data_IF_149315985692
#
_entry.id   IF_149315985692
#
_cell.length_a   1.000
_cell.length_b   1.000
_cell.length_c   1.000
_cell.angle_alpha   90.00
_cell.angle_beta   90.00
_cell.angle_gamma   90.00
#
_symmetry.space_group_name_H-M   'P 1'
#
loop_
_entity.id
_entity.type
_entity.pdbx_description
1 polymer ?
#
# COMPACT_ATOMS: atom_id res chain seq x y z
N UNK A 1 -0.30 42.36 14.26
CA UNK A 1 -1.62 42.18 14.33
C UNK A 1 -1.71 40.59 14.61
N UNK A 2 -0.99 39.90 14.25
CA UNK A 2 -1.07 38.30 14.57
C UNK A 2 0.37 38.02 14.85
N UNK A 3 -0.04 37.59 16.37
CA UNK A 3 0.88 36.09 16.91
C UNK A 3 0.68 34.96 17.30
N UNK A 4 2.25 34.37 16.71
CA UNK A 4 2.37 33.14 16.77
C UNK A 4 2.44 32.76 18.51
N UNK A 5 1.33 32.26 19.01
CA UNK A 5 1.29 31.55 20.48
C UNK A 5 2.82 30.11 20.37
N UNK A 6 3.33 29.56 21.64
CA UNK A 6 3.88 29.01 21.96
C UNK A 6 3.43 27.25 21.66
N UNK A 7 2.18 27.48 21.37
CA UNK A 7 1.65 26.44 21.03
C UNK A 7 0.75 26.14 19.77
N UNK A 8 1.52 26.95 18.95
CA UNK A 8 1.06 26.72 17.43
C UNK A 8 -0.04 27.73 16.75
N UNK A 9 -0.90 28.10 18.05
CA UNK A 9 -2.00 28.93 17.77
C UNK A 9 -1.42 30.42 17.39
N UNK A 10 -2.28 31.16 16.37
CA UNK A 10 -2.13 32.14 15.75
C UNK A 10 -3.18 33.16 16.27
N UNK A 11 -3.01 33.91 17.37
CA UNK A 11 -3.30 35.02 18.56
C UNK A 11 -3.84 36.39 17.82
N UNK A 12 -4.85 36.85 17.76
CA UNK A 12 -4.88 38.25 17.07
C UNK A 12 -5.35 38.81 18.67
N UNK A 13 -4.33 39.82 18.61
CA UNK A 13 -4.38 41.17 19.99
C UNK A 13 -5.96 41.94 19.06
N UNK A 14 -6.64 41.92 20.22
CA UNK A 14 -7.68 42.76 19.63
C UNK A 14 -8.36 43.88 20.31
N UNK A 15 -7.12 44.62 21.24
CA UNK A 15 -7.50 45.58 22.22
C UNK A 15 -6.27 46.69 21.44
N UNK A 16 -5.37 46.13 20.36
CA UNK A 16 -4.36 46.93 19.75
C UNK A 16 -5.41 48.09 17.88
N UNK A 17 -6.08 46.58 18.03
CA UNK A 17 -6.44 45.98 16.62
C UNK A 17 -7.70 45.81 16.09
N UNK A 18 -8.95 46.53 16.60
CA UNK A 18 -10.15 46.22 16.63
C UNK A 18 -10.75 45.52 15.17
N UNK A 19 -10.54 44.18 15.12
CA UNK A 19 -11.28 43.99 13.66
C UNK A 19 -12.98 44.31 13.52
N UNK A 20 -12.67 45.24 11.74
CA UNK A 20 -14.16 45.47 11.63
C UNK A 20 -15.46 44.49 11.17
N UNK A 21 -14.90 43.18 10.84
CA UNK A 21 -15.37 42.02 10.78
C UNK A 21 -14.90 40.98 10.67
N UNK A 22 -15.69 39.45 11.08
CA UNK A 22 -15.09 37.88 10.83
C UNK A 22 -14.86 38.18 9.72
N UNK A 23 -14.95 38.80 8.63
CA UNK A 23 -14.50 38.62 7.13
C UNK A 23 -13.30 39.62 6.70
N UNK A 24 -12.73 40.31 7.42
CA UNK A 24 -11.54 41.25 7.19
C UNK A 24 -10.65 40.05 8.31
N UNK A 25 -10.62 39.41 9.25
CA UNK A 25 -9.71 38.71 9.97
C UNK A 25 -9.39 37.51 8.91
N UNK A 26 -10.66 36.81 8.04
CA UNK A 26 -10.15 35.91 7.38
C UNK A 26 -9.49 36.53 6.10
N UNK A 27 -9.35 37.38 5.34
CA UNK A 27 -9.24 38.12 4.84
C UNK A 27 -7.68 38.79 4.64
N UNK A 28 -7.63 39.29 6.15
CA UNK A 28 -6.11 39.17 6.50
C UNK A 28 -4.80 38.31 6.68
N UNK A 29 -5.54 37.20 7.24
CA UNK A 29 -5.10 35.40 7.37
C UNK A 29 -5.07 35.23 5.82
N UNK A 30 -5.72 35.32 4.86
CA UNK A 30 -5.31 35.30 3.90
C UNK A 30 -4.02 36.11 2.44
N UNK A 31 -3.88 37.55 3.07
CA UNK A 31 -2.84 37.91 2.64
C UNK A 31 -1.67 37.79 3.75
N UNK A 32 -2.06 37.56 4.98
CA UNK A 32 -0.59 37.07 5.78
C UNK A 32 0.19 36.09 5.32
N UNK A 33 1.53 35.84 6.05
CA UNK A 33 2.19 34.42 6.34
C UNK A 33 1.67 33.49 6.79
N UNK A 34 0.49 33.38 7.36
CA UNK A 34 -0.30 32.08 7.60
C UNK A 34 -1.55 31.50 7.31
N UNK A 35 -1.55 32.15 5.54
CA UNK A 35 -2.55 31.38 4.49
C UNK A 35 -2.71 29.94 4.43
N UNK A 36 -2.13 28.99 5.19
CA UNK A 36 -2.01 27.46 5.47
C UNK A 36 -2.45 27.28 6.39
N UNK A 37 -3.01 28.05 7.41
CA UNK A 37 -3.32 27.72 8.48
C UNK A 37 -4.21 27.29 8.46
N UNK A 38 -5.28 25.95 9.82
CA UNK A 38 -6.57 26.33 9.64
C UNK A 38 -7.32 27.31 10.38
N UNK A 39 -8.23 27.98 9.62
CA UNK A 39 -9.09 28.84 10.07
C UNK A 39 -9.94 28.28 11.02
N UNK A 40 -10.33 28.52 12.39
CA UNK A 40 -11.37 28.56 13.09
C UNK A 40 -12.48 29.52 12.81
N UNK A 41 -13.20 29.14 12.16
CA UNK A 41 -14.33 30.24 11.95
C UNK A 41 -15.30 30.35 12.87
N UNK A 42 -15.61 28.92 13.76
CA UNK A 42 -16.47 28.84 14.96
C UNK A 42 -15.78 29.98 16.07
N UNK A 43 -14.78 30.11 16.37
CA UNK A 43 -14.26 31.15 17.54
C UNK A 43 -13.91 32.58 17.39
N UNK A 44 -13.95 32.60 15.68
CA UNK A 44 -14.16 34.35 15.21
C UNK A 44 -15.53 34.76 15.59
N UNK A 45 -16.70 33.69 14.82
CA UNK A 45 -18.05 34.28 15.07
C UNK A 45 -18.48 34.43 16.45
N UNK A 46 -17.90 33.50 17.38
CA UNK A 46 -18.08 33.46 19.10
C UNK A 46 -18.02 34.79 19.50
N UNK A 47 -16.50 35.24 19.01
CA UNK A 47 -16.26 36.39 19.55
C UNK A 47 -17.16 37.52 19.38
N UNK A 48 -17.54 37.30 17.77
CA UNK A 48 -18.56 38.71 17.17
C UNK A 48 -19.76 38.83 17.81
N UNK A 49 -20.48 37.61 18.09
CA UNK A 49 -21.67 36.89 18.82
C UNK A 49 -21.65 37.46 20.94
N UNK A 50 -20.70 37.24 21.06
CA UNK A 50 -20.27 37.53 22.69
C UNK A 50 -18.96 38.16 22.58
N UNK A 51 -19.35 39.76 23.04
CA UNK A 51 -17.73 40.31 22.94
C UNK A 51 -17.16 39.84 23.98
N UNK A 52 -16.72 38.51 25.01
CA UNK A 52 -15.67 38.39 26.16
C UNK A 52 -14.47 39.26 26.23
N UNK A 53 -14.19 39.67 27.09
CA UNK A 53 -12.96 40.47 27.91
C UNK A 53 -11.73 40.10 27.51
N UNK A 54 -11.47 39.30 26.67
CA UNK A 54 -10.47 38.39 26.36
C UNK A 54 -9.60 39.42 25.46
N UNK A 55 -7.89 39.48 26.23
CA UNK A 55 -7.40 40.47 25.19
C UNK A 55 -7.00 39.40 24.03
N UNK A 56 -6.76 38.54 23.86
CA UNK A 56 -6.33 37.70 22.58
C UNK A 56 -7.24 36.61 22.63
N UNK A 57 -7.45 36.90 20.73
CA UNK A 57 -8.27 35.73 20.06
C UNK A 57 -7.59 35.11 19.34
N UNK A 58 -8.17 33.05 19.96
CA UNK A 58 -7.53 32.60 18.74
C UNK A 58 -8.23 32.43 17.39
N UNK A 59 -7.45 32.83 16.48
CA UNK A 59 -7.97 33.06 14.71
C UNK A 59 -7.47 31.60 14.12
N UNK A 60 -6.52 31.47 14.33
CA UNK A 60 -6.28 29.78 13.07
C UNK A 60 -5.15 28.99 13.96
N UNK A 61 -4.72 27.87 14.37
CA UNK A 61 -4.07 26.88 14.75
C UNK A 61 -3.04 26.25 13.40
N UNK A 62 -2.25 26.05 13.79
CA UNK A 62 -1.02 25.06 13.16
C UNK A 62 -1.09 23.87 13.43
N UNK A 63 -1.03 22.87 12.67
CA UNK A 63 -1.06 21.80 12.47
C UNK A 63 0.08 21.16 11.41
N UNK A 64 1.30 19.79 12.12
CA UNK A 64 2.14 19.50 11.59
C UNK A 64 1.68 18.56 10.77
N UNK A 65 2.40 18.28 9.53
CA UNK A 65 2.11 16.81 9.13
C UNK A 65 1.76 15.47 9.86
N UNK A 66 1.23 14.96 10.02
CA UNK A 66 1.57 13.43 10.39
C UNK A 66 1.26 12.32 9.67
N UNK A 67 2.16 11.11 9.87
CA UNK A 67 1.80 10.55 9.42
C UNK A 67 1.48 9.07 10.40
N UNK A 68 0.13 7.93 10.06
CA UNK A 68 -0.33 7.25 10.48
C UNK A 68 -0.24 6.29 9.99
N UNK A 69 0.60 5.14 10.52
CA UNK A 69 0.82 3.78 10.08
C UNK A 69 -0.14 2.23 10.13
N UNK A 70 -0.72 1.75 9.65
CA UNK A 70 -1.84 1.06 9.92
C UNK A 70 -1.49 -0.69 8.94
N UNK A 71 -1.23 -1.71 9.95
CA UNK A 71 -1.28 -2.87 9.20
C UNK A 71 -2.15 -3.69 9.35
N UNK A 72 -2.69 -4.26 8.07
CA UNK A 72 -3.88 -5.24 7.79
C UNK A 72 -3.87 -6.68 8.79
N UNK A 73 -5.01 -6.84 9.11
CA UNK A 73 -5.12 -7.75 10.05
C UNK A 73 -4.47 -9.22 9.20
N UNK A 74 -4.35 -9.80 8.39
CA UNK A 74 -3.91 -10.25 7.66
C UNK A 74 -1.84 -10.17 7.51
N UNK A 75 -1.83 -9.29 8.21
CA UNK A 75 0.04 -8.79 8.39
C UNK A 75 0.70 -8.70 6.89
N UNK A 76 -0.33 -8.46 6.07
CA UNK A 76 0.65 -8.66 4.24
C UNK A 76 0.54 -7.23 3.60
N UNK A 77 0.19 -6.22 4.29
CA UNK A 77 -0.26 -4.92 3.85
C UNK A 77 -0.09 -3.82 5.13
N UNK A 78 1.19 -3.09 4.50
CA UNK A 78 0.89 -1.88 5.36
C UNK A 78 0.63 -0.67 5.16
N UNK A 79 -0.64 0.01 5.31
CA UNK A 79 -0.95 1.46 5.14
C UNK A 79 -0.59 2.59 5.73
N UNK A 80 0.25 3.76 5.08
CA UNK A 80 0.11 4.94 5.39
C UNK A 80 -0.62 6.16 5.33
N UNK A 81 -1.22 6.80 6.19
CA UNK A 81 -2.22 7.72 5.81
C UNK A 81 -1.24 8.70 6.22
N UNK A 82 -1.07 9.79 5.12
CA UNK A 82 -0.38 11.37 5.52
C UNK A 82 -1.33 12.43 5.27
N UNK A 83 -1.53 13.10 6.88
CA UNK A 83 -2.56 14.20 6.93
C UNK A 83 -0.96 15.41 6.66
N UNK A 84 -0.96 16.28 5.32
CA UNK A 84 -0.58 17.06 5.36
C UNK A 84 -0.63 18.65 6.15
N UNK A 85 0.32 19.14 6.19
CA UNK A 85 0.75 20.43 7.24
C UNK A 85 -0.35 21.48 7.17
N UNK A 86 -0.66 21.54 7.73
CA UNK A 86 -1.82 23.04 8.20
C UNK A 86 -1.24 23.99 8.30
N UNK A 87 0.13 25.13 7.88
CA UNK A 87 1.07 26.18 8.10
C UNK A 87 1.70 25.91 9.15
N UNK A 88 2.21 24.29 9.97
CA UNK A 88 2.90 23.59 10.68
C UNK A 88 4.22 23.23 9.77
N UNK A 89 4.91 21.83 9.77
CA UNK A 89 5.97 21.34 9.32
C UNK A 89 5.77 20.27 8.56
N UNK A 90 6.55 20.05 7.57
CA UNK A 90 6.27 18.94 6.36
C UNK A 90 6.82 17.82 6.85
N UNK A 91 6.57 16.73 7.18
CA UNK A 91 6.88 15.75 7.52
C UNK A 91 8.54 15.17 6.49
N UNK A 92 9.33 15.36 7.45
CA UNK A 92 10.92 14.57 7.24
C UNK A 92 10.98 13.26 6.87
N UNK A 93 11.26 12.62 5.94
CA UNK A 93 11.47 11.67 5.42
C UNK A 93 12.48 10.54 6.83
N UNK A 94 13.07 10.88 7.38
CA UNK A 94 13.44 10.41 8.69
C UNK A 94 12.34 9.98 9.63
N UNK A 95 11.63 11.34 10.25
CA UNK A 95 10.54 11.23 10.99
C UNK A 95 9.48 10.22 10.64
N UNK A 96 9.20 9.62 8.91
CA UNK A 96 8.79 8.92 8.40
C UNK A 96 8.55 7.69 8.69
N UNK A 97 10.14 7.13 8.32
CA UNK A 97 10.76 5.90 8.79
C UNK A 97 10.96 5.67 10.66
N UNK A 98 10.93 6.48 11.55
CA UNK A 98 10.56 6.07 12.86
C UNK A 98 9.32 5.83 13.23
N UNK A 99 8.17 6.24 12.56
CA UNK A 99 6.98 5.94 12.39
C UNK A 99 6.47 4.53 12.36
N UNK A 100 7.24 4.34 10.76
CA UNK A 100 7.45 2.72 10.45
C UNK A 100 7.68 1.95 11.11
N UNK A 101 8.94 2.15 11.97
CA UNK A 101 9.83 1.25 12.69
C UNK A 101 9.19 1.00 14.02
N UNK A 102 8.02 1.86 14.28
CA UNK A 102 7.03 2.41 15.38
C UNK A 102 5.95 1.41 15.43
N UNK A 103 5.51 1.25 13.68
CA UNK A 103 4.59 0.62 13.63
C UNK A 103 4.23 -1.14 13.61
N UNK A 104 5.87 -1.16 13.44
CA UNK A 104 6.59 -3.21 13.14
C UNK A 104 6.90 -3.58 12.29
N UNK A 105 6.74 -2.32 11.12
CA UNK A 105 7.37 -2.80 9.18
C UNK A 105 8.63 -3.12 9.38
N UNK A 106 8.65 -4.26 9.18
CA UNK A 106 10.27 -4.96 9.47
C UNK A 106 10.57 -5.58 7.97
N UNK A 107 9.83 -5.82 7.06
CA UNK A 107 10.00 -6.47 5.47
C UNK A 107 8.98 -6.12 4.75
N UNK A 108 9.40 -5.93 3.63
CA UNK A 108 8.69 -5.28 2.59
C UNK A 108 8.43 -4.34 2.00
N UNK A 109 9.15 -3.06 3.12
CA UNK A 109 9.48 -1.68 2.69
C UNK A 109 10.31 -1.27 1.39
N UNK A 110 9.42 -0.58 0.82
CA UNK A 110 10.19 -0.23 -0.35
C UNK A 110 10.49 1.62 0.06
N UNK A 111 11.39 2.38 -0.02
CA UNK A 111 11.89 3.65 -0.17
C UNK A 111 10.99 4.42 -1.24
N UNK A 112 10.63 3.97 -2.44
CA UNK A 112 10.02 4.48 -2.78
C UNK A 112 8.60 5.15 -2.81
N UNK A 113 7.94 4.08 -2.58
CA UNK A 113 6.52 3.99 -1.85
C UNK A 113 6.55 5.13 -0.82
N UNK A 114 7.67 5.43 -0.01
CA UNK A 114 7.51 6.40 1.46
C UNK A 114 7.59 7.82 0.70
N UNK A 115 8.82 7.74 -0.31
CA UNK A 115 9.23 8.91 -1.00
C UNK A 115 7.90 9.49 -1.98
N UNK A 116 7.13 9.08 -2.64
CA UNK A 116 6.04 9.22 -3.30
C UNK A 116 5.18 9.37 -2.10
N UNK A 117 4.53 9.10 -1.64
CA UNK A 117 3.58 9.33 -0.39
C UNK A 117 4.12 10.89 0.02
N UNK A 118 5.13 10.79 0.35
CA UNK A 118 5.70 12.30 0.94
C UNK A 118 5.76 13.39 0.06
N UNK A 119 5.77 13.44 -1.31
CA UNK A 119 5.79 14.03 -2.77
C UNK A 119 4.44 14.61 -2.38
N UNK A 120 3.17 13.86 -2.39
CA UNK A 120 1.98 14.19 -2.14
C UNK A 120 1.79 15.18 -1.46
N UNK A 121 2.60 15.71 -0.56
CA UNK A 121 2.83 16.86 0.76
C UNK A 121 2.19 18.33 0.28
N UNK A 122 3.22 18.03 -1.17
CA UNK A 122 3.58 19.18 -1.78
C UNK A 122 3.14 19.39 -2.70
N UNK A 123 2.32 18.56 -3.41
CA UNK A 123 0.90 18.81 -4.65
C UNK A 123 -0.67 19.05 -3.76
N UNK A 124 -0.80 18.64 -2.90
CA UNK A 124 -1.80 18.31 -2.35
C UNK A 124 -2.17 19.86 -1.52
N UNK A 125 -3.36 19.90 -0.83
CA UNK A 125 -3.40 21.31 -0.49
C UNK A 125 -3.66 21.00 1.11
N UNK A 126 -3.16 21.79 1.84
CA UNK A 126 -2.85 22.08 3.53
C UNK A 126 -4.39 21.14 4.45
N UNK A 127 -4.20 20.11 5.28
CA UNK A 127 -5.16 19.61 5.53
C UNK A 127 -5.70 18.13 4.89
N UNK A 128 -5.01 18.08 3.89
CA UNK A 128 -5.96 16.61 2.81
C UNK A 128 -4.82 15.57 3.46
N UNK A 129 -6.03 14.20 3.83
CA UNK A 129 -5.81 13.12 4.15
C UNK A 129 -5.07 12.42 3.39
N UNK A 130 -4.31 11.67 2.75
CA UNK A 130 -3.98 10.57 1.56
C UNK A 130 -3.10 9.48 2.40
N UNK A 131 -4.01 8.25 1.51
CA UNK A 131 -3.72 7.01 1.62
C UNK A 131 -2.49 6.18 0.77
N UNK A 132 -1.47 5.86 1.09
CA UNK A 132 -0.54 5.11 0.24
C UNK A 132 0.10 3.87 0.97
N UNK A 133 0.21 2.73 -0.03
CA UNK A 133 0.70 1.92 0.37
C UNK A 133 2.69 1.43 1.18
N UNK A 134 2.94 1.21 2.11
CA UNK A 134 4.42 1.41 2.36
C UNK A 134 4.95 0.24 2.58
N UNK A 135 4.75 -0.63 2.54
CA UNK A 135 4.91 -2.18 2.79
C UNK A 135 3.94 -3.27 2.22
N UNK A 136 4.76 -4.65 1.55
CA UNK A 136 3.66 -5.47 1.19
C UNK A 136 4.64 -7.12 1.34
N UNK A 137 4.13 -7.57 1.68
CA UNK A 137 4.39 -9.43 2.30
C UNK A 137 4.78 -9.97 1.11
N UNK A 138 5.16 -10.82 1.01
CA UNK A 138 5.06 -11.67 -0.58
C UNK A 138 4.04 -13.17 0.47
N UNK A 139 3.32 -13.67 -0.44
CA UNK A 139 2.70 -15.00 -0.13
C UNK A 139 4.05 -16.48 -0.38
N UNK A 140 3.69 -17.43 0.27
CA UNK A 140 5.06 -18.79 -0.49
C UNK A 140 4.61 -18.83 -1.54
N UNK A 141 5.54 -19.42 -1.96
CA UNK A 141 4.97 -19.97 -3.81
C UNK A 141 5.00 -21.72 -3.47
N UNK A 142 4.46 -22.29 -3.50
CA UNK A 142 4.89 -23.75 -3.29
C UNK A 142 5.56 -24.52 -4.69
N UNK A 143 6.61 -25.37 -4.35
CA UNK A 143 7.27 -25.91 -5.00
C UNK A 143 6.11 -27.18 -5.93
N UNK A 144 6.77 -26.94 -7.05
CA UNK A 144 6.14 -28.52 -8.20
C UNK A 144 7.06 -29.91 -7.77
N UNK A 145 5.81 -30.92 -7.48
CA UNK A 145 6.50 -32.25 -6.93
C UNK A 145 7.05 -32.77 -8.65
N UNK A 146 8.17 -33.51 -8.76
CA UNK A 146 8.34 -34.24 -9.48
C UNK A 146 7.28 -34.61 -10.30
N UNK A 147 7.05 -34.54 -11.78
CA UNK A 147 6.20 -35.29 -12.80
C UNK A 147 7.16 -36.53 -13.61
N UNK A 148 6.58 -37.57 -13.61
CA UNK A 148 7.27 -38.74 -15.18
C UNK A 148 6.33 -38.25 -16.09
N UNK A 149 6.57 -37.55 -17.09
CA UNK A 149 5.73 -37.00 -18.62
C UNK A 149 6.09 -38.45 -19.40
N UNK A 150 5.19 -39.30 -19.44
CA UNK A 150 5.31 -40.42 -20.47
C UNK A 150 4.99 -39.83 -21.79
N UNK A 151 6.23 -40.20 -22.71
CA UNK A 151 6.17 -39.47 -24.16
C UNK A 151 5.70 -40.64 -25.14
N UNK A 152 5.33 -41.91 -24.57
CA UNK A 152 4.73 -42.64 -25.29
C UNK A 152 3.55 -42.90 -24.87
N UNK A 153 2.41 -43.20 -26.01
CA UNK A 153 1.10 -43.12 -25.23
C UNK A 153 0.54 -44.83 -24.70
N UNK A 154 -0.06 -45.33 -23.93
CA UNK A 154 -0.28 -46.59 -23.29
C UNK A 154 -1.71 -47.00 -24.21
N UNK A 155 -1.27 -48.20 -24.73
CA UNK A 155 -2.55 -48.86 -25.05
C UNK A 155 -3.98 -48.38 -24.36
N UNK A 156 -4.19 -48.63 -23.27
CA UNK A 156 -5.34 -47.79 -22.12
C UNK A 156 -5.56 -46.90 -22.19
N UNK A 157 -4.73 -45.90 -22.89
CA UNK A 157 -4.71 -44.14 -23.38
C UNK A 157 -5.82 -44.35 -24.45
N UNK A 158 -5.13 -44.80 -25.41
CA UNK A 158 -5.55 -44.94 -27.17
C UNK A 158 -6.58 -45.22 -26.86
N UNK A 159 -7.45 -46.19 -26.28
CA UNK A 159 -8.70 -47.10 -26.12
C UNK A 159 -9.84 -46.14 -26.12
N UNK A 160 -10.12 -44.59 -25.57
CA UNK A 160 -10.48 -43.81 -25.40
C UNK A 160 -10.08 -42.52 -27.08
N UNK A 161 -9.41 -42.53 -27.66
CA UNK A 161 -9.33 -42.12 -29.10
C UNK A 161 -9.03 -42.19 -30.09
N UNK A 162 -10.46 -43.20 -30.62
CA UNK A 162 -10.57 -43.36 -31.89
C UNK A 162 -9.97 -42.65 -32.57
N UNK A 163 -9.20 -43.52 -34.03
CA UNK A 163 -8.50 -42.72 -34.94
C UNK A 163 -9.55 -42.15 -36.03
N UNK A 164 -8.92 -40.41 -36.27
CA UNK A 164 -9.83 -39.51 -36.97
C UNK A 164 -9.09 -39.86 -38.34
N UNK A 165 -10.05 -39.89 -39.31
CA UNK A 165 -9.76 -39.90 -41.06
C UNK A 165 -9.21 -38.49 -41.22
N UNK A 166 -9.25 -38.47 -42.71
CA UNK A 166 -8.86 -37.29 -43.35
C UNK A 166 -10.07 -36.67 -43.59
N UNK A 167 -10.94 -37.04 -43.71
CA UNK A 167 -12.29 -36.07 -44.23
C UNK A 167 -12.74 -35.45 -42.52
N UNK A 168 -11.76 -35.96 -41.67
CA UNK A 168 -12.44 -35.34 -40.26
C UNK A 168 -13.43 -36.37 -39.55
N UNK A 169 -14.13 -37.45 -40.07
CA UNK A 169 -15.27 -38.62 -39.43
C UNK A 169 -14.12 -39.30 -38.65
N UNK A 170 -14.55 -39.66 -37.54
CA UNK A 170 -13.87 -40.92 -36.40
C UNK A 170 -13.90 -42.43 -37.02
N UNK A 171 -13.39 -43.10 -37.18
CA UNK A 171 -13.42 -44.72 -37.05
C UNK A 171 -13.68 -44.90 -35.51
N UNK A 172 -14.68 -45.48 -34.95
CA UNK A 172 -14.90 -46.25 -33.83
C UNK A 172 -14.57 -47.45 -34.10
N UNK A 173 -14.03 -48.05 -34.73
CA UNK A 173 -13.17 -49.82 -34.55
C UNK A 173 -11.84 -49.95 -34.58
N UNK A 174 -11.10 -48.66 -35.25
CA UNK A 174 -9.74 -48.18 -35.65
C UNK A 174 -9.15 -47.63 -34.64
N UNK A 175 -8.33 -47.99 -33.19
CA UNK A 175 -7.56 -47.26 -32.40
C UNK A 175 -6.58 -47.41 -32.63
N UNK A 176 -5.64 -47.65 -33.90
CA UNK A 176 -4.26 -47.31 -34.15
C UNK A 176 -3.43 -49.30 -34.31
N UNK A 177 -2.20 -49.02 -34.08
CA UNK A 177 -1.41 -50.13 -33.99
C UNK A 177 -0.33 -50.24 -32.70
N UNK A 178 -0.65 -51.50 -32.28
CA UNK A 178 0.15 -51.68 -31.25
C UNK A 178 1.62 -50.45 -30.90
N UNK A 179 1.88 -49.77 -30.18
CA UNK A 179 2.87 -48.88 -30.11
C UNK A 179 4.13 -50.08 -29.80
N UNK A 180 5.16 -50.15 -30.74
CA UNK A 180 6.19 -50.44 -30.74
C UNK A 180 7.70 -49.79 -30.38
N UNK A 181 8.49 -49.67 -29.62
CA UNK A 181 9.12 -49.09 -29.34
C UNK A 181 10.79 -49.58 -30.00
N UNK A 182 11.41 -48.71 -30.71
CA UNK A 182 12.92 -48.86 -30.59
C UNK A 182 13.89 -49.09 -29.19
N UNK A 183 15.13 -49.81 -29.06
CA UNK A 183 16.05 -50.07 -28.06
C UNK A 183 16.52 -48.31 -28.39
N UNK A 184 16.85 -47.23 -27.35
CA UNK A 184 17.32 -45.80 -27.16
C UNK A 184 16.09 -45.03 -27.35
N UNK A 185 14.82 -45.71 -28.03
CA UNK A 185 13.90 -44.25 -27.39
C UNK A 185 13.55 -43.98 -26.44
N UNK A 186 12.74 -42.91 -26.01
CA UNK A 186 12.49 -42.22 -24.85
C UNK A 186 11.64 -42.56 -24.09
N UNK A 187 11.14 -43.30 -23.23
CA UNK A 187 10.01 -43.79 -22.74
C UNK A 187 9.55 -42.31 -21.91
N UNK A 188 9.90 -42.09 -20.94
CA UNK A 188 9.69 -41.16 -20.23
C UNK A 188 10.21 -40.27 -20.07
N UNK A 189 9.84 -38.84 -19.47
CA UNK A 189 11.02 -38.12 -18.93
C UNK A 189 10.53 -37.55 -17.38
N UNK A 190 11.40 -37.55 -16.76
CA UNK A 190 11.28 -36.87 -15.37
C UNK A 190 11.51 -35.55 -15.53
N UNK A 191 10.49 -34.08 -14.94
CA UNK A 191 10.55 -32.81 -14.62
C UNK A 191 10.47 -33.08 -12.97
N UNK A 192 12.22 -32.49 -12.86
CA UNK A 192 12.27 -32.38 -11.33
C UNK A 192 12.03 -31.36 -10.87
N UNK A 193 11.73 -32.14 -9.16
CA UNK A 193 10.71 -31.33 -8.39
C UNK A 193 11.71 -29.98 -8.37
N UNK A 194 10.84 -28.94 -8.37
CA UNK A 194 11.27 -27.40 -8.01
C UNK A 194 11.11 -27.28 -6.10
N UNK A 195 11.76 -26.91 -5.55
CA UNK A 195 11.90 -25.73 -4.23
C UNK A 195 11.02 -24.91 -4.24
N UNK A 196 10.21 -25.03 -3.33
CA UNK A 196 9.47 -23.68 -2.57
C UNK A 196 9.85 -22.52 -2.50
N UNK A 197 9.65 -20.99 -2.71
CA UNK A 197 9.57 -20.12 -2.38
C UNK A 197 8.92 -19.53 -0.97
N UNK A 198 9.93 -19.36 0.19
CA UNK A 198 9.31 -18.72 1.39
C UNK A 198 8.52 -17.43 1.16
N UNK A 199 7.30 -17.36 1.84
CA UNK A 199 6.94 -15.96 1.98
C UNK A 199 6.97 -14.86 3.03
N UNK A 200 6.53 -14.09 2.75
CA UNK A 200 7.15 -13.30 4.43
C UNK A 200 5.67 -12.21 4.93
N UNK A 201 5.51 -12.35 6.15
CA UNK A 201 4.62 -10.78 6.75
C UNK A 201 5.67 -9.74 6.27
N UNK A 202 4.60 -8.60 6.40
CA UNK A 202 5.70 -7.16 6.59
C UNK A 202 6.01 -6.92 7.78
N UNK A 203 5.56 -7.67 8.92
CA UNK A 203 5.98 -8.38 10.49
C UNK A 203 7.28 -8.63 10.63
N UNK A 204 8.07 -9.10 9.32
CA UNK A 204 9.03 -9.96 9.12
C UNK A 204 8.71 -11.67 9.42
N UNK A 205 7.68 -12.16 9.67
CA UNK A 205 7.27 -13.52 10.00
C UNK A 205 7.49 -13.87 8.22
N UNK A 206 8.14 -15.25 8.34
CA UNK A 206 8.47 -16.25 7.05
C UNK A 206 7.29 -16.99 7.44
N UNK A 207 7.04 -17.08 5.77
CA UNK A 207 5.83 -18.44 5.96
C UNK A 207 6.59 -19.25 5.19
N UNK A 208 6.57 -20.72 5.30
CA UNK A 208 6.77 -21.41 5.04
C UNK A 208 6.15 -21.81 3.39
N UNK A 209 7.26 -22.54 2.73
CA UNK A 209 6.46 -22.99 1.50
C UNK A 209 6.50 -24.61 1.46
N UNK A 210 5.41 -25.52 0.79
CA UNK A 210 5.94 -26.53 0.86
C UNK A 210 6.70 -26.89 -0.34
N UNK A 211 8.06 -27.87 -0.32
CA UNK A 211 9.03 -28.09 -1.30
C UNK A 211 7.93 -28.93 -2.10
N UNK A 212 8.47 -29.01 -3.65
CA UNK A 212 7.68 -30.18 -4.33
C UNK A 212 8.67 -31.67 -3.90
N UNK A 213 7.35 -32.62 -3.88
CA UNK A 213 7.74 -34.29 -3.65
C UNK A 213 8.82 -34.55 -4.77
N UNK A 214 9.98 -35.58 -4.51
CA UNK A 214 10.58 -35.93 -5.27
C UNK A 214 10.45 -37.84 -5.65
N UNK A 215 9.95 -37.32 -6.28
CA UNK A 215 9.34 -39.25 -6.96
C UNK A 215 10.81 -39.84 -7.41
N UNK A 216 11.76 -40.68 -7.26
CA UNK A 216 12.77 -41.46 -7.85
C UNK A 216 11.71 -41.99 -8.94
N UNK A 217 12.49 -41.95 -10.01
CA UNK A 217 12.76 -42.50 -11.33
C UNK A 217 12.52 -44.34 -10.98
#
# INVERSE_FOLDING_TARGET
>A
MFKLAHNGNVLLDVIEHSPPSAAFIIEALKKSTFCECRIDHDAINAFFKEPSNERSLVVASKHDATLTVTISDDKMLATGELTTAQGGKVLALDQAKQQLIKAGVARGYKQAFLEQLLQQQFELPAGTSVKGILAKGRLPENGKSSILLSQVQTLKERLHTPKLREDGTVDMRDFGKLASVEPGTLLIRQQPATPGKEGFTVKGDVLPAKAGESSPL
#
